data_IF_802970599052
#
_entry.id   IF_802970599052
#
_cell.length_a   1.000
_cell.length_b   1.000
_cell.length_c   1.000
_cell.angle_alpha   90.00
_cell.angle_beta   90.00
_cell.angle_gamma   90.00
#
_symmetry.space_group_name_H-M   'P 1'
#
loop_
_entity.id
_entity.type
_entity.pdbx_description
1 polymer ?
#
# COMPACT_ATOMS: atom_id res chain seq x y z
N UNK A 1 -18.52 4.96 -3.19
CA UNK A 1 -17.83 4.11 -4.28
C UNK A 1 -16.13 4.58 -3.02
N UNK A 2 -15.86 5.17 -3.01
CA UNK A 2 -14.84 5.68 -1.83
C UNK A 2 -14.67 4.85 -0.39
N UNK A 3 -15.82 5.21 -0.30
CA UNK A 3 -16.25 4.13 1.47
C UNK A 3 -15.54 2.59 1.13
N UNK A 4 -16.35 2.19 0.34
CA UNK A 4 -15.61 1.05 0.09
C UNK A 4 -14.14 0.53 -0.04
N UNK A 5 -13.02 1.57 -0.91
CA UNK A 5 -11.97 1.55 -1.27
C UNK A 5 -10.98 1.53 0.28
N UNK A 6 -11.81 2.49 1.09
CA UNK A 6 -11.15 3.17 2.27
C UNK A 6 -11.51 1.56 3.76
N UNK A 7 -12.38 1.18 3.43
CA UNK A 7 -12.90 -0.02 4.43
C UNK A 7 -12.23 -1.33 3.73
N UNK A 8 -11.68 -1.35 2.71
CA UNK A 8 -10.86 -2.84 2.56
C UNK A 8 -9.67 -2.35 2.89
N UNK A 9 -9.16 -0.68 2.97
CA UNK A 9 -7.65 -0.73 3.39
C UNK A 9 -7.80 -0.69 4.57
N UNK A 10 -8.28 -0.17 5.25
CA UNK A 10 -8.39 -0.27 6.74
C UNK A 10 -9.05 -1.22 7.37
N UNK A 11 -9.44 -2.03 6.67
CA UNK A 11 -10.15 -3.78 6.78
C UNK A 11 -8.65 -4.44 6.79
N UNK A 12 -7.44 -3.86 5.91
CA UNK A 12 -6.16 -4.60 5.43
C UNK A 12 -5.44 -4.85 6.47
N UNK A 13 -5.00 -2.71 6.78
CA UNK A 13 -4.50 -2.69 8.10
C UNK A 13 -4.58 -3.57 9.10
N UNK A 14 -6.09 -3.66 9.99
CA UNK A 14 -6.52 -3.75 11.01
C UNK A 14 -6.29 -5.17 10.74
N UNK A 15 -6.25 -6.22 9.76
CA UNK A 15 -5.94 -7.54 10.26
C UNK A 15 -5.03 -7.40 10.19
N UNK A 16 -4.02 -6.92 9.28
CA UNK A 16 -2.36 -7.40 9.34
C UNK A 16 -1.88 -6.84 10.60
N UNK A 17 -2.21 -5.79 11.61
CA UNK A 17 -1.96 -5.42 12.93
C UNK A 17 -2.19 -6.83 14.00
N UNK A 18 -3.08 -7.35 13.67
CA UNK A 18 -3.56 -8.26 14.68
C UNK A 18 -2.74 -9.50 14.27
N UNK A 19 -2.92 -9.93 12.84
CA UNK A 19 -2.10 -10.93 12.40
C UNK A 19 0.11 -11.28 12.80
N UNK A 20 0.10 -10.03 13.06
CA UNK A 20 1.70 -9.42 13.63
C UNK A 20 1.73 -9.26 14.94
N UNK A 21 0.69 -8.91 15.90
CA UNK A 21 0.70 -8.22 17.04
C UNK A 21 1.85 -9.07 17.95
N UNK A 22 1.76 -10.72 17.64
CA UNK A 22 2.78 -11.48 18.45
C UNK A 22 3.65 -12.00 17.65
N UNK A 23 4.20 -11.40 16.62
CA UNK A 23 5.68 -11.45 15.59
C UNK A 23 5.87 -10.06 15.08
N UNK A 24 6.84 -9.90 16.68
CA UNK A 24 6.99 -8.44 16.54
C UNK A 24 8.43 -8.08 15.85
N UNK A 25 9.12 -8.90 15.70
CA UNK A 25 10.27 -8.73 14.62
C UNK A 25 9.68 -8.77 12.95
N UNK A 26 8.71 -9.53 12.40
CA UNK A 26 8.02 -9.20 11.58
C UNK A 26 7.42 -7.55 10.96
N UNK A 27 6.64 -7.44 12.54
CA UNK A 27 5.86 -6.34 12.66
C UNK A 27 7.02 -5.20 12.00
N UNK A 28 8.29 -4.78 12.98
CA UNK A 28 9.04 -4.22 12.37
C UNK A 28 9.92 -4.42 11.47
N UNK A 29 10.04 -5.16 10.52
CA UNK A 29 10.65 -5.28 9.21
C UNK A 29 8.93 -4.82 8.16
N UNK A 30 8.17 -4.98 8.42
CA UNK A 30 7.07 -4.55 8.36
C UNK A 30 6.64 -2.79 8.05
N UNK A 31 7.10 -2.36 9.17
CA UNK A 31 7.31 -0.93 9.24
C UNK A 31 8.61 -0.28 8.42
N UNK A 32 9.62 -1.19 8.34
CA UNK A 32 10.76 -0.89 7.43
C UNK A 32 10.29 -0.61 5.86
N UNK A 33 9.78 -1.81 5.59
CA UNK A 33 9.09 -2.03 4.34
C UNK A 33 8.50 -0.86 3.81
N UNK A 34 7.32 -0.59 4.93
CA UNK A 34 6.37 0.58 4.62
C UNK A 34 7.10 2.13 4.46
N UNK A 35 8.19 2.62 5.19
CA UNK A 35 9.26 3.30 4.99
C UNK A 35 10.00 3.64 4.02
N UNK A 36 10.05 2.50 3.34
CA UNK A 36 11.41 2.03 1.75
C UNK A 36 10.22 2.26 0.65
N UNK A 37 9.09 1.95 1.01
CA UNK A 37 7.63 2.26 0.03
C UNK A 37 7.61 3.66 0.24
N UNK A 38 7.35 4.22 0.79
CA UNK A 38 7.03 5.71 1.18
C UNK A 38 8.00 6.60 0.13
N UNK A 39 9.33 6.02 0.82
CA UNK A 39 10.55 6.63 0.16
C UNK A 39 10.70 6.59 -1.60
N UNK A 40 10.21 5.32 -1.85
CA UNK A 40 10.25 5.22 -3.35
C UNK A 40 9.25 6.22 -4.04
N UNK A 41 7.78 6.27 -3.37
CA UNK A 41 6.73 7.44 -3.78
C UNK A 41 7.24 8.47 -3.77
N UNK A 42 8.42 9.16 -2.69
CA UNK A 42 8.69 10.50 -3.44
C UNK A 42 9.81 10.84 -4.08
N UNK A 43 10.18 9.52 -4.66
CA UNK A 43 11.04 9.52 -5.48
C UNK A 43 10.96 9.69 -6.95
N UNK A 44 9.67 8.44 -6.77
CA UNK A 44 8.76 8.40 -7.78
C UNK A 44 7.77 9.98 -8.54
N UNK A 45 7.21 10.27 -7.67
CA UNK A 45 6.69 11.42 -7.45
C UNK A 45 7.53 12.93 -8.24
N UNK A 46 8.58 13.07 -7.64
CA UNK A 46 9.96 13.75 -7.89
C UNK A 46 10.22 13.95 -9.36
N UNK A 47 10.91 12.09 -10.19
CA UNK A 47 11.32 12.01 -10.98
C UNK A 47 10.32 12.33 -12.22
N UNK A 48 8.74 11.51 -12.00
CA UNK A 48 8.29 11.34 -12.74
C UNK A 48 6.48 12.30 -12.26
N UNK A 49 6.26 13.37 -12.74
CA UNK A 49 5.45 14.03 -12.03
C UNK A 49 4.63 13.63 -13.48
N UNK A 50 3.52 12.93 -12.96
CA UNK A 50 2.71 12.19 -14.39
C UNK A 50 1.51 13.51 -13.63
N UNK A 51 1.47 14.02 -14.98
CA UNK A 51 0.04 14.82 -15.16
C UNK A 51 -1.41 13.71 -14.71
N UNK A 52 -2.07 14.13 -14.05
CA UNK A 52 -3.53 14.09 -13.63
C UNK A 52 -4.39 13.93 -14.94
N UNK A 53 -4.82 13.30 -15.98
CA UNK A 53 -6.14 13.47 -16.71
C UNK A 53 -6.71 14.68 -16.37
N UNK A 54 -7.47 15.78 -17.41
CA UNK A 54 -8.65 16.46 -16.89
C UNK A 54 -9.97 15.49 -16.09
N UNK A 55 -10.44 14.03 -16.38
CA UNK A 55 -11.03 13.75 -16.09
C UNK A 55 -11.02 12.51 -14.60
N UNK A 56 -10.03 13.27 -13.66
CA UNK A 56 -9.37 12.74 -12.66
C UNK A 56 -10.55 12.93 -11.85
N UNK A 57 -11.58 11.57 -10.89
CA UNK A 57 -11.97 12.00 -10.01
C UNK A 57 -11.33 12.63 -9.11
N UNK A 58 -10.77 13.15 -7.61
CA UNK A 58 -10.01 13.49 -6.48
C UNK A 58 -10.60 12.26 -5.40
N UNK A 59 -9.95 11.24 -4.95
CA UNK A 59 -10.05 10.54 -3.79
C UNK A 59 -10.04 11.27 -2.98
N UNK A 60 -11.15 11.96 -2.26
CA UNK A 60 -11.24 12.32 -0.64
C UNK A 60 -11.16 11.13 0.26
N UNK A 61 -10.14 11.18 0.94
CA UNK A 61 -9.84 10.40 2.11
C UNK A 61 -10.67 10.91 3.11
N UNK A 62 -11.80 10.08 3.82
CA UNK A 62 -12.84 10.41 4.19
C UNK A 62 -12.27 10.57 5.92
N UNK A 63 -11.20 10.48 6.25
CA UNK A 63 -10.78 10.56 7.93
C UNK A 63 -9.70 11.55 7.72
N UNK A 64 -9.00 11.89 6.60
CA UNK A 64 -8.03 13.41 5.94
C UNK A 64 -8.81 14.05 5.99
N UNK A 65 -9.85 14.37 4.94
CA UNK A 65 -10.25 15.67 4.92
C UNK A 65 -11.50 16.11 5.78
N UNK A 66 -11.26 15.19 6.85
CA UNK A 66 -12.16 15.72 8.31
C UNK A 66 -10.90 16.83 8.72
N UNK A 67 -9.88 16.32 8.38
CA UNK A 67 -8.62 17.09 9.59
C UNK A 67 -7.77 18.11 8.74
N UNK A 68 -8.13 17.92 7.45
CA UNK A 68 -7.25 19.29 6.25
C UNK A 68 -8.18 18.94 5.41
N UNK A 69 -9.09 19.86 4.52
CA UNK A 69 -9.94 20.71 3.73
C UNK A 69 -8.94 20.98 2.44
N UNK A 70 -8.03 21.07 2.47
CA UNK A 70 -7.26 22.08 1.89
C UNK A 70 -6.07 21.44 0.93
N UNK A 71 -5.80 20.08 1.62
CA UNK A 71 -4.49 19.53 0.99
C UNK A 71 -5.25 18.38 0.35
N UNK A 72 -5.47 18.75 -0.88
CA UNK A 72 -6.01 18.13 -2.23
C UNK A 72 -4.53 18.09 -3.09
N UNK A 73 -3.96 17.35 -2.98
CA UNK A 73 -2.35 16.61 -3.56
C UNK A 73 -3.04 16.48 -4.99
N UNK A 74 -3.09 17.39 -5.76
CA UNK A 74 -3.35 17.32 -7.53
C UNK A 74 -2.10 16.26 -8.33
N UNK A 75 -0.93 15.95 -7.70
CA UNK A 75 -0.07 15.49 -8.67
C UNK A 75 0.66 14.17 -7.40
N UNK A 76 -0.16 13.46 -7.38
CA UNK A 76 -0.65 12.28 -6.40
C UNK A 76 0.06 10.81 -7.32
N UNK A 77 0.37 11.30 -8.41
CA UNK A 77 0.25 10.06 -9.31
C UNK A 77 1.67 9.85 -9.91
N UNK A 78 1.95 8.47 -9.47
CA UNK A 78 3.08 7.74 -10.09
C UNK A 78 2.72 5.95 -9.77
N UNK A 79 2.46 5.60 -8.41
CA UNK A 79 1.59 4.63 -8.11
C UNK A 79 0.73 4.89 -6.67
N UNK A 80 -0.50 3.83 -7.13
CA UNK A 80 -1.39 4.15 -6.05
C UNK A 80 -0.87 4.11 -4.71
N UNK A 81 -0.86 4.84 -3.68
CA UNK A 81 -0.16 4.75 -2.36
C UNK A 81 -1.00 3.74 -1.43
N UNK A 82 -2.24 3.69 -1.40
CA UNK A 82 -3.07 2.95 -0.80
C UNK A 82 -2.99 1.53 -1.01
N UNK A 83 -3.03 1.32 -2.71
CA UNK A 83 -3.41 -0.07 -3.09
C UNK A 83 -2.19 -0.93 -3.01
N UNK A 84 -0.93 0.06 -2.96
CA UNK A 84 0.74 -1.01 -2.74
C UNK A 84 1.10 -1.21 -1.49
N UNK A 85 0.80 -0.05 -0.36
CA UNK A 85 0.60 -0.60 0.80
C UNK A 85 -0.06 -2.20 1.54
N UNK A 86 -1.34 -2.21 0.82
CA UNK A 86 -1.92 -3.59 1.40
C UNK A 86 -1.67 -4.58 0.50
N UNK A 87 -1.60 -4.28 -1.09
CA UNK A 87 -0.41 -5.46 -1.28
C UNK A 87 0.98 -5.16 -0.26
N UNK A 88 1.77 -4.55 -0.01
CA UNK A 88 2.80 -4.82 0.81
C UNK A 88 2.88 -5.70 2.10
N UNK A 89 1.69 -5.12 2.43
CA UNK A 89 0.58 -6.35 3.82
C UNK A 89 0.63 -7.74 3.70
N UNK A 90 0.37 -8.08 2.63
CA UNK A 90 0.27 -9.41 2.03
C UNK A 90 1.18 -10.07 1.76
N UNK A 91 2.06 -9.27 1.74
CA UNK A 91 3.89 -9.91 1.46
C UNK A 91 4.11 -10.19 2.89
N UNK A 92 3.63 -8.96 3.96
CA UNK A 92 4.53 -9.16 5.23
C UNK A 92 4.13 -10.12 5.83
N UNK A 93 2.94 -10.82 5.65
CA UNK A 93 1.69 -11.91 6.79
C UNK A 93 2.46 -13.08 5.32
N UNK A 94 2.68 -13.81 6.91
CA UNK A 94 3.72 -15.32 6.08
C UNK A 94 2.49 -16.13 5.84
N UNK A 95 1.27 -16.50 6.81
CA UNK A 95 0.37 -17.46 6.77
C UNK A 95 -0.53 -17.64 5.23
N UNK A 96 -0.28 -18.23 4.94
CA UNK A 96 -1.15 -18.44 3.25
C UNK A 96 -2.66 -17.92 3.31
N UNK A 97 -3.23 -18.53 4.35
CA UNK A 97 -4.62 -18.13 4.20
C UNK A 97 -4.82 -16.58 4.51
N UNK A 98 -4.06 -16.02 6.11
CA UNK A 98 -3.79 -14.95 6.22
C UNK A 98 -3.23 -13.80 4.91
N UNK A 99 -2.49 -14.43 4.24
CA UNK A 99 -2.32 -13.35 2.97
C UNK A 99 -3.14 -13.34 1.86
N UNK A 100 -3.96 -14.53 1.80
CA UNK A 100 -5.05 -14.86 0.69
C UNK A 100 -5.97 -13.69 1.40
N UNK A 101 -6.47 -13.59 2.41
CA UNK A 101 -7.76 -12.74 3.03
C UNK A 101 -7.13 -11.29 2.74
N UNK A 102 -6.03 -10.91 3.09
CA UNK A 102 -5.44 -9.90 2.30
C UNK A 102 -5.27 -9.25 0.99
N UNK A 103 -4.62 -10.21 0.23
CA UNK A 103 -4.85 -10.44 -1.05
C UNK A 103 -6.55 -10.48 -1.71
N UNK A 104 -7.31 -10.93 -0.95
CA UNK A 104 -8.10 -10.70 -1.81
C UNK A 104 -8.93 -9.68 -1.14
N UNK A 105 -8.48 -8.66 -0.36
CA UNK A 105 -9.05 -7.15 -0.01
C UNK A 105 -7.82 -6.15 -1.15
N UNK A 106 -7.21 -6.44 -1.43
CA UNK A 106 -6.45 -5.99 -2.25
C UNK A 106 -7.36 -5.92 -3.63
N UNK A 107 -7.19 -7.22 -4.27
CA UNK A 107 -8.46 -7.03 -5.52
C UNK A 107 -9.63 -7.09 -5.43
N UNK A 108 -10.57 -6.55 -3.97
CA UNK A 108 -11.71 -5.97 -4.45
C UNK A 108 -11.05 -4.09 -4.01
N UNK A 109 -10.52 -3.71 -3.66
CA UNK A 109 -9.99 -2.44 -3.56
C UNK A 109 -9.56 -2.10 -5.16
N UNK A 110 -8.63 -2.86 -5.64
CA UNK A 110 -8.46 -2.80 -7.26
C UNK A 110 -9.49 -2.44 -7.93
N UNK A 111 -10.55 -3.36 -8.22
CA UNK A 111 -11.75 -3.31 -8.43
C UNK A 111 -12.34 -1.99 -8.36
N UNK A 112 -12.66 -1.51 -7.28
CA UNK A 112 -13.05 0.00 -7.06
C UNK A 112 -12.21 0.84 -7.71
N UNK A 113 -11.09 0.78 -7.74
CA UNK A 113 -9.96 2.02 -7.82
C UNK A 113 -10.20 2.17 -9.06
N UNK A 114 -10.22 0.78 -10.16
CA UNK A 114 -10.01 0.82 -11.16
C UNK A 114 -11.87 1.46 -12.27
N UNK A 115 -12.59 0.86 -11.36
CA UNK A 115 -14.37 1.41 -11.33
C UNK A 115 -13.89 2.97 -11.08
N UNK A 116 -13.59 3.90 -10.42
CA UNK A 116 -13.54 5.22 -9.85
C UNK A 116 -12.92 5.79 -10.82
N UNK A 117 -12.01 5.62 -11.54
CA UNK A 117 -10.89 6.25 -12.91
C UNK A 117 -10.42 6.94 -11.84
N UNK A 118 -9.92 6.96 -10.68
CA UNK A 118 -8.97 7.38 -9.61
C UNK A 118 -7.54 7.76 -9.75
N UNK A 119 -7.34 6.24 -10.95
CA UNK A 119 -5.94 6.09 -10.83
C UNK A 119 -5.92 5.69 -12.22
N UNK A 120 -4.05 5.41 -13.03
CA UNK A 120 -4.08 5.14 -14.16
C UNK A 120 -3.72 3.64 -13.93
N UNK A 121 -4.46 2.46 -15.10
CA UNK A 121 -4.39 1.12 -15.01
C UNK A 121 -2.80 0.94 -14.87
N UNK A 122 -1.35 1.78 -14.87
CA UNK A 122 -0.22 1.49 -14.85
C UNK A 122 -0.06 1.56 -13.38
N UNK A 123 -0.54 2.77 -12.78
CA UNK A 123 0.16 2.65 -11.42
C UNK A 123 -0.55 1.10 -9.82
N UNK A 124 -1.73 0.84 -10.37
CA UNK A 124 -1.88 -0.47 -9.85
C UNK A 124 -1.20 -1.71 -10.81
N UNK A 125 -0.33 -1.91 -11.71
CA UNK A 125 0.24 -2.78 -12.46
C UNK A 125 1.84 -2.51 -11.48
N UNK A 126 2.39 -1.25 -11.02
CA UNK A 126 3.52 -0.95 -10.83
C UNK A 126 3.50 -1.29 -9.30
N UNK A 127 2.40 -0.70 -8.70
CA UNK A 127 2.53 -1.19 -7.06
C UNK A 127 2.72 -2.66 -6.98
N UNK A 128 2.70 -3.93 -7.02
CA UNK A 128 2.82 -5.16 -6.74
C UNK A 128 4.21 -5.27 -6.85
N UNK A 129 4.85 -4.89 -7.86
CA UNK A 129 6.53 -4.89 -8.02
C UNK A 129 6.68 -4.27 -7.26
N UNK A 130 6.64 -2.65 -6.81
CA UNK A 130 7.30 -2.01 -6.00
C UNK A 130 7.28 -2.31 -4.31
N UNK A 131 6.15 -3.07 -4.07
CA UNK A 131 5.50 -3.73 -2.40
C UNK A 131 6.64 -4.89 -2.60
N UNK A 132 6.70 -5.83 -3.56
CA UNK A 132 6.87 -7.16 -3.69
C UNK A 132 8.94 -6.85 -3.56
N UNK A 133 9.62 -5.50 -4.29
CA UNK A 133 10.67 -5.58 -4.68
C UNK A 133 11.19 -5.04 -2.98
N UNK A 134 10.49 -4.07 -2.21
CA UNK A 134 11.04 -3.39 -1.26
C UNK A 134 10.14 -4.47 0.05
N UNK A 135 9.74 -5.74 -0.34
CA UNK A 135 9.78 -6.51 1.01
C UNK A 135 10.87 -7.20 0.86
N UNK A 136 11.26 -8.03 -0.15
CA UNK A 136 12.11 -8.71 -0.84
C UNK A 136 13.87 -8.26 -0.29
N UNK A 137 13.98 -6.70 0.11
CA UNK A 137 15.29 -6.10 -0.30
C UNK A 137 14.83 -6.09 1.58
N UNK A 138 14.13 -5.56 2.13
CA UNK A 138 13.65 -6.06 3.97
C UNK A 138 14.35 -6.94 4.53
N UNK A 139 13.90 -8.22 3.47
CA UNK A 139 14.04 -9.53 4.37
C UNK A 139 15.73 -9.73 3.82
N UNK A 140 16.37 -9.33 2.83
CA UNK A 140 17.43 -9.48 2.56
C UNK A 140 18.61 -9.00 3.87
N UNK A 141 18.02 -8.08 3.72
CA UNK A 141 18.89 -6.62 5.09
C UNK A 141 18.27 -7.19 6.04
N UNK A 142 17.41 -7.34 6.97
CA UNK A 142 17.45 -8.10 8.04
C UNK A 142 17.63 -9.42 8.31
N UNK A 143 18.04 -10.15 7.66
CA UNK A 143 18.30 -11.49 7.52
C UNK A 143 20.11 -11.43 7.46
N UNK A 144 20.70 -10.38 6.76
CA UNK A 144 22.19 -10.79 6.70
C UNK A 144 22.29 -9.64 8.31
N UNK A 145 21.72 -8.62 8.94
CA UNK A 145 21.77 -8.51 10.32
C UNK A 145 21.37 -9.39 11.43
N UNK A 146 21.27 -10.34 11.21
CA UNK A 146 20.71 -11.35 12.49
C UNK A 146 19.11 -11.45 12.83
N UNK A 147 18.61 -11.02 12.07
CA UNK A 147 17.45 -10.52 12.45
C UNK A 147 15.86 -11.37 11.27
N UNK A 148 16.44 -12.98 11.64
CA UNK A 148 15.75 -13.59 10.87
C UNK A 148 13.69 -13.48 11.40
N UNK A 149 13.16 -13.09 10.39
CA UNK A 149 11.35 -13.04 10.62
C UNK A 149 11.38 -14.78 10.89
N UNK A 150 10.42 -14.87 12.09
CA UNK A 150 9.50 -16.01 12.38
C UNK A 150 8.78 -16.45 11.02
N UNK A 151 8.84 -17.80 10.81
CA UNK A 151 8.14 -18.36 10.12
C UNK A 151 7.17 -18.28 10.46
#
# INVERSE_FOLDING_TARGET
>A
MTWFTFISLYGAVILTFHYLSDKPVRLMMGFQAYFFLLASRLIGMSLLPLKAPDTLIPLFDPFIAQLSQDIVLKHDLFFSGHFSVVVLLSFVVHDRTKKFIVLFLAGIMAVFILMQHVHYTIDMFVAPFFSFATWKMIKAFNTKVGFKPEE
#
